data_IF_597777535964
#
_entry.id   IF_597777535964
#
_cell.length_a   1.000
_cell.length_b   1.000
_cell.length_c   1.000
_cell.angle_alpha   90.00
_cell.angle_beta   90.00
_cell.angle_gamma   90.00
#
_symmetry.space_group_name_H-M   'P 1'
#
loop_
_entity.id
_entity.type
_entity.pdbx_description
1 polymer ?
#
# COMPACT_ATOMS: atom_id res chain seq x y z
N UNK A 1 -11.72 -11.71 -10.03
CA UNK A 1 -13.19 -11.49 -9.54
C UNK A 1 -13.12 -12.70 -8.30
N UNK A 2 -13.33 -11.63 -6.90
CA UNK A 2 -13.77 -13.20 -5.93
C UNK A 2 -14.86 -13.75 -6.08
N UNK A 3 -14.56 -15.05 -5.70
CA UNK A 3 -16.28 -15.48 -5.50
C UNK A 3 -16.53 -15.89 -4.15
N UNK A 4 -15.50 -16.40 -3.31
CA UNK A 4 -15.53 -16.71 -2.02
C UNK A 4 -14.76 -15.13 -1.03
N UNK A 5 -15.41 -15.22 0.28
CA UNK A 5 -15.05 -14.50 0.85
C UNK A 5 -13.56 -15.34 1.31
N UNK A 6 -12.68 -14.35 1.54
CA UNK A 6 -11.09 -14.88 1.69
C UNK A 6 -10.68 -13.90 3.60
N UNK A 7 -10.05 -14.82 4.30
CA UNK A 7 -9.97 -14.10 5.59
C UNK A 7 -8.09 -13.89 5.44
N UNK A 8 -7.27 -12.63 5.83
CA UNK A 8 -6.26 -12.15 6.30
C UNK A 8 -5.79 -11.63 7.86
N UNK A 9 -5.07 -12.67 8.71
CA UNK A 9 -5.27 -12.07 10.07
C UNK A 9 -4.00 -10.60 10.01
N UNK A 10 -3.88 -9.52 10.29
CA UNK A 10 -2.56 -9.13 10.46
C UNK A 10 -2.42 -9.49 12.37
N UNK A 11 -1.18 -10.40 12.52
CA UNK A 11 -0.94 -10.49 13.74
C UNK A 11 -0.06 -9.01 14.28
N UNK A 12 -0.11 -8.84 15.67
CA UNK A 12 0.98 -8.11 16.23
C UNK A 12 1.38 -8.65 17.72
N UNK A 13 2.67 -8.95 17.82
CA UNK A 13 3.41 -9.69 18.85
C UNK A 13 2.40 -11.15 19.25
N UNK A 14 2.35 -11.95 18.27
CA UNK A 14 1.87 -12.85 18.00
C UNK A 14 0.05 -13.75 18.34
N UNK A 15 -0.41 -12.05 18.46
CA UNK A 15 -1.99 -12.13 18.63
C UNK A 15 -2.22 -11.34 17.28
N UNK A 16 -3.86 -12.00 16.70
CA UNK A 16 -4.73 -11.19 15.53
C UNK A 16 -4.70 -9.94 16.15
N UNK A 17 -4.57 -8.40 15.69
CA UNK A 17 -5.02 -7.60 15.86
C UNK A 17 -6.34 -6.64 15.15
N UNK A 18 -5.91 -7.21 13.88
CA UNK A 18 -7.37 -7.12 12.65
C UNK A 18 -7.36 -8.33 11.62
N UNK A 19 -8.56 -8.91 11.50
CA UNK A 19 -9.12 -9.66 10.49
C UNK A 19 -9.41 -8.91 9.86
N UNK A 20 -9.13 -8.39 8.52
CA UNK A 20 -9.62 -8.21 7.30
C UNK A 20 -10.60 -9.42 6.35
N UNK A 21 -11.41 -9.30 5.48
CA UNK A 21 -11.97 -9.88 4.58
C UNK A 21 -12.40 -9.60 3.41
N UNK A 22 -11.79 -10.02 2.32
CA UNK A 22 -11.86 -9.99 1.35
C UNK A 22 -12.89 -10.14 0.82
N UNK A 23 -14.02 -9.42 0.36
CA UNK A 23 -15.71 -9.69 -0.31
C UNK A 23 -15.62 -9.77 -1.64
N UNK A 24 -16.54 -10.89 -2.90
CA UNK A 24 -16.75 -10.27 -3.96
C UNK A 24 -17.73 -9.11 -3.96
N UNK A 25 -17.88 -8.51 -5.29
CA UNK A 25 -18.10 -6.91 -5.20
C UNK A 25 -19.71 -7.35 -5.57
N UNK A 26 -20.84 -6.39 -5.12
CA UNK A 26 -21.91 -6.46 -5.61
C UNK A 26 -22.39 -6.52 -6.78
N UNK A 27 -23.00 -7.30 -7.51
CA UNK A 27 -22.81 -8.15 -9.25
C UNK A 27 -24.42 -7.08 -9.65
N UNK A 28 -25.22 -7.32 -8.69
CA UNK A 28 -26.52 -6.44 -9.50
C UNK A 28 -27.19 -5.18 -7.96
N UNK A 29 -26.19 -4.70 -7.84
CA UNK A 29 -26.69 -3.47 -7.20
C UNK A 29 -27.75 -2.91 -7.19
N UNK A 30 -28.56 -2.77 -8.36
CA UNK A 30 -29.49 -2.36 -8.82
C UNK A 30 -30.99 -3.09 -8.18
N UNK A 31 -30.77 -3.98 -8.67
CA UNK A 31 -32.24 -4.87 -8.21
C UNK A 31 -32.26 -5.18 -7.16
N UNK A 32 -30.77 -5.59 -5.98
CA UNK A 32 -30.82 -5.18 -4.83
C UNK A 32 -31.56 -4.34 -3.95
N UNK A 33 -31.03 -2.92 -4.69
CA UNK A 33 -31.37 -2.17 -3.92
C UNK A 33 -33.14 -1.98 -4.17
N UNK A 34 -33.48 -1.98 -5.08
CA UNK A 34 -34.86 -2.44 -5.36
C UNK A 34 -35.64 -3.27 -5.07
N UNK A 35 -34.79 -4.04 -4.26
CA UNK A 35 -35.59 -5.56 -3.15
C UNK A 35 -35.57 -5.18 -2.41
N UNK A 36 -34.70 -4.45 -1.52
CA UNK A 36 -34.37 -4.13 -0.19
C UNK A 36 -35.42 -3.08 0.10
N UNK A 37 -35.57 -1.60 -0.85
CA UNK A 37 -37.02 -0.96 -0.64
C UNK A 37 -38.15 -1.20 -0.59
N UNK A 38 -38.46 -1.96 -1.39
CA UNK A 38 -39.53 -3.01 -1.48
C UNK A 38 -39.74 -4.00 -0.14
N UNK A 39 -38.66 -4.50 0.52
CA UNK A 39 -38.95 -5.58 1.98
C UNK A 39 -39.54 -4.58 2.93
N UNK A 40 -40.53 -4.62 3.38
CA UNK A 40 -40.93 -4.26 4.78
C UNK A 40 -40.89 -2.81 4.76
N UNK A 41 -42.02 -1.69 4.37
CA UNK A 41 -41.79 -0.47 4.00
C UNK A 41 -41.96 -0.13 4.97
N UNK A 42 -42.21 -0.35 6.51
CA UNK A 42 -41.90 0.06 7.50
C UNK A 42 -40.85 0.02 8.16
N UNK A 43 -40.30 -0.82 7.91
CA UNK A 43 -38.56 -0.92 8.55
C UNK A 43 -37.68 -0.34 8.71
N UNK A 44 -36.60 -0.31 9.70
CA UNK A 44 -35.29 0.61 9.37
C UNK A 44 -34.66 -0.12 7.95
N UNK A 45 -33.64 0.28 7.98
CA UNK A 45 -32.77 0.14 6.55
C UNK A 45 -32.01 -1.52 6.65
N UNK A 46 -31.52 -1.22 8.09
CA UNK A 46 -30.83 -2.15 8.43
C UNK A 46 -31.82 -3.74 9.14
N UNK A 47 -32.09 -3.40 9.54
CA UNK A 47 -33.97 -4.85 9.36
C UNK A 47 -34.43 -5.36 8.10
N UNK A 48 -34.46 -4.11 6.98
CA UNK A 48 -34.41 -5.07 6.28
C UNK A 48 -33.21 -5.82 5.50
N UNK A 49 -32.20 -5.29 5.66
CA UNK A 49 -30.76 -5.82 5.35
C UNK A 49 -30.92 -7.65 6.05
N UNK A 50 -31.48 -7.69 7.18
CA UNK A 50 -31.42 -8.73 8.08
C UNK A 50 -32.24 -9.56 7.44
N UNK A 51 -33.90 -8.61 7.20
CA UNK A 51 -34.93 -9.69 6.66
C UNK A 51 -34.47 -10.42 5.39
N UNK A 52 -33.98 -9.60 4.49
CA UNK A 52 -33.45 -9.95 3.38
C UNK A 52 -32.35 -11.23 3.65
N UNK A 53 -31.68 -11.48 4.39
CA UNK A 53 -30.74 -12.55 4.45
C UNK A 53 -31.02 -13.60 5.29
N UNK A 54 -32.18 -13.26 5.93
CA UNK A 54 -33.08 -14.85 6.32
C UNK A 54 -34.18 -15.19 5.11
N UNK A 55 -34.28 -14.67 4.45
CA UNK A 55 -35.36 -14.81 2.89
C UNK A 55 -34.71 -15.80 2.21
N UNK A 56 -35.49 -16.14 0.98
CA UNK A 56 -35.16 -17.28 0.03
C UNK A 56 -34.35 -17.03 -1.09
N UNK A 57 -34.56 -15.29 -1.36
CA UNK A 57 -33.46 -14.30 -2.07
C UNK A 57 -31.98 -14.61 -2.39
N UNK A 58 -31.64 -14.56 -1.01
CA UNK A 58 -30.50 -14.55 -0.29
C UNK A 58 -29.89 -16.09 -0.70
N UNK A 59 -30.36 -17.13 -1.19
CA UNK A 59 -29.96 -18.12 -1.13
C UNK A 59 -30.29 -18.40 -2.84
N UNK A 60 -30.52 -17.92 -3.49
CA UNK A 60 -30.53 -17.50 -4.95
C UNK A 60 -30.58 -16.91 -6.02
N UNK A 61 -31.31 -15.61 -6.28
CA UNK A 61 -31.25 -14.50 -7.01
C UNK A 61 -29.73 -13.18 -6.60
N UNK A 62 -29.66 -13.36 -5.38
CA UNK A 62 -28.87 -12.41 -4.78
C UNK A 62 -27.67 -13.50 -3.96
N UNK A 63 -27.52 -14.27 -4.72
CA UNK A 63 -26.34 -15.21 -3.41
C UNK A 63 -25.11 -14.68 -3.05
N UNK A 64 -24.89 -14.13 -4.05
CA UNK A 64 -22.97 -13.05 -3.84
C UNK A 64 -23.48 -12.07 -2.87
N UNK A 65 -24.40 -11.41 -3.49
CA UNK A 65 -24.53 -9.81 -2.36
C UNK A 65 -24.83 -10.14 -0.86
N UNK A 66 -25.44 -11.87 -0.93
CA UNK A 66 -25.90 -12.02 0.33
C UNK A 66 -24.59 -12.17 1.54
N UNK A 67 -23.51 -12.98 0.62
CA UNK A 67 -22.71 -13.22 1.38
C UNK A 67 -21.50 -11.89 2.14
N UNK A 68 -21.67 -10.99 1.15
CA UNK A 68 -20.96 -9.33 1.53
C UNK A 68 -21.90 -9.06 2.69
N UNK A 69 -23.17 -8.51 2.18
CA UNK A 69 -24.02 -8.37 3.51
C UNK A 69 -23.84 -9.27 4.48
N UNK A 70 -23.79 -10.23 4.73
CA UNK A 70 -23.10 -11.19 6.32
C UNK A 70 -21.95 -10.93 6.57
N UNK A 71 -21.09 -10.92 5.79
CA UNK A 71 -20.02 -10.41 6.42
C UNK A 71 -19.70 -8.80 6.88
N UNK A 72 -20.37 -8.17 6.12
CA UNK A 72 -20.63 -6.73 6.48
C UNK A 72 -21.28 -6.41 7.85
N UNK A 73 -21.89 -7.24 7.95
CA UNK A 73 -22.60 -7.39 9.71
C UNK A 73 -22.14 -7.96 10.83
N UNK A 74 -21.08 -8.99 10.39
CA UNK A 74 -20.44 -9.13 11.12
C UNK A 74 -19.22 -8.60 11.66
N UNK A 75 -18.74 -7.70 10.86
CA UNK A 75 -17.39 -6.60 11.08
C UNK A 75 -18.00 -5.58 11.56
N UNK A 76 -17.00 -4.89 12.48
CA UNK A 76 -17.03 -3.48 13.21
C UNK A 76 -16.89 -2.26 12.00
N UNK A 77 -16.07 -2.45 10.78
CA UNK A 77 -16.33 -1.52 9.28
C UNK A 77 -16.35 -2.25 8.33
N UNK A 78 -17.02 -1.77 8.01
CA UNK A 78 -16.24 -1.75 6.06
C UNK A 78 -15.19 -0.92 5.45
N UNK A 79 -14.21 -1.20 4.44
CA UNK A 79 -13.44 -0.80 3.69
C UNK A 79 -13.99 -0.64 2.40
N UNK A 80 -14.33 0.55 1.68
CA UNK A 80 -15.08 0.76 0.45
C UNK A 80 -14.10 1.16 -0.80
N UNK A 81 -13.52 0.38 -1.72
CA UNK A 81 -11.75 0.20 -2.33
C UNK A 81 -12.18 0.72 -3.47
N UNK A 82 -11.99 1.83 -4.17
CA UNK A 82 -12.64 2.29 -5.02
C UNK A 82 -11.38 2.59 -6.20
N UNK A 83 -11.40 2.33 -7.23
CA UNK A 83 -10.94 2.40 -8.60
C UNK A 83 -11.26 4.09 -8.94
N UNK A 84 -10.16 5.30 -8.89
CA UNK A 84 -10.11 6.56 -8.90
C UNK A 84 -10.29 6.56 -10.67
N UNK A 85 -9.80 6.10 -11.28
CA UNK A 85 -9.94 6.18 -12.91
C UNK A 85 -11.17 5.52 -13.55
N UNK A 86 -12.07 5.20 -12.59
CA UNK A 86 -13.24 4.87 -13.12
C UNK A 86 -14.27 6.12 -12.59
N UNK A 87 -14.94 6.41 -13.99
CA UNK A 87 -15.98 7.78 -13.52
C UNK A 87 -17.31 7.07 -12.44
N UNK A 88 -18.27 8.00 -12.07
CA UNK A 88 -18.64 7.45 -10.91
C UNK A 88 -20.47 6.81 -11.57
N UNK A 89 -20.37 6.09 -12.03
CA UNK A 89 -21.43 5.12 -12.67
C UNK A 89 -22.45 4.55 -11.25
N UNK A 90 -23.63 5.29 -12.08
CA UNK A 90 -24.90 4.68 -11.33
C UNK A 90 -24.90 3.38 -10.41
N UNK A 91 -24.33 2.30 -10.36
CA UNK A 91 -24.41 1.18 -9.83
C UNK A 91 -23.40 1.56 -8.37
N UNK A 92 -22.56 2.55 -8.39
CA UNK A 92 -21.37 2.52 -7.21
C UNK A 92 -22.27 3.49 -6.14
N UNK A 93 -23.28 4.16 -6.75
CA UNK A 93 -24.38 5.01 -5.75
C UNK A 93 -25.40 3.80 -5.00
N UNK A 94 -25.70 2.57 -5.96
CA UNK A 94 -26.48 2.17 -5.45
C UNK A 94 -25.63 0.88 -4.52
N UNK A 95 -24.77 0.60 -4.58
CA UNK A 95 -23.85 0.04 -3.47
C UNK A 95 -23.56 0.98 -2.24
N UNK A 96 -23.35 2.05 -2.68
CA UNK A 96 -23.11 3.36 -1.14
C UNK A 96 -24.57 3.16 -0.08
N UNK A 97 -25.72 3.46 -0.89
CA UNK A 97 -27.01 3.06 -0.80
C UNK A 97 -26.49 1.58 0.15
N UNK A 98 -26.78 0.56 -0.15
CA UNK A 98 -27.00 -0.72 0.41
C UNK A 98 -25.89 -0.68 1.38
N UNK A 99 -24.40 -0.65 1.15
CA UNK A 99 -23.53 -0.34 2.49
C UNK A 99 -24.01 0.63 3.61
N UNK A 100 -24.12 1.77 3.46
CA UNK A 100 -25.10 2.64 4.36
C UNK A 100 -26.62 1.58 4.82
N UNK A 101 -26.95 1.34 4.51
CA UNK A 101 -28.33 0.32 4.88
C UNK A 101 -28.22 -0.80 5.90
N UNK A 102 -26.45 -1.21 6.19
CA UNK A 102 -25.83 -1.85 7.07
C UNK A 102 -26.19 -1.63 8.27
N UNK A 103 -26.00 -0.38 8.43
CA UNK A 103 -26.08 0.81 10.02
C UNK A 103 -24.10 0.29 10.18
N UNK A 104 -23.39 -0.01 9.25
CA UNK A 104 -21.82 -0.18 9.90
C UNK A 104 -20.96 1.22 9.15
N UNK A 105 -19.92 1.59 10.39
CA UNK A 105 -19.19 2.57 9.95
C UNK A 105 -18.40 1.98 8.39
N UNK A 106 -18.47 3.34 7.06
CA UNK A 106 -18.08 2.46 5.97
C UNK A 106 -17.08 3.87 5.85
N UNK A 107 -15.48 3.34 5.52
CA UNK A 107 -14.28 4.32 5.15
C UNK A 107 -14.13 4.06 4.05
N UNK A 108 -14.34 4.70 2.65
CA UNK A 108 -13.97 4.89 1.33
C UNK A 108 -12.33 4.91 1.05
N UNK A 109 -11.98 4.46 0.57
CA UNK A 109 -10.25 4.57 -0.17
C UNK A 109 -10.00 4.66 -1.62
N UNK A 110 -9.28 5.88 -2.01
CA UNK A 110 -9.50 6.17 -3.19
C UNK A 110 -7.90 5.43 -3.85
N UNK A 111 -8.56 4.63 -4.29
CA UNK A 111 -6.87 4.09 -5.36
C UNK A 111 -6.87 4.63 -6.75
N UNK A 112 -5.76 4.62 -6.53
CA UNK A 112 -4.99 5.09 -8.01
C UNK A 112 -5.07 6.68 -8.02
N UNK A 113 -5.88 7.43 -6.76
CA UNK A 113 -5.75 8.88 -7.26
C UNK A 113 -4.79 9.82 -7.43
N UNK A 114 -3.75 9.44 -8.19
CA UNK A 114 -2.40 9.88 -8.39
C UNK A 114 -2.30 10.10 -10.07
N UNK A 115 -3.01 9.02 -10.44
CA UNK A 115 -3.07 8.59 -11.98
C UNK A 115 -3.76 9.74 -12.33
N UNK A 116 -3.04 10.26 -13.83
CA UNK A 116 -3.57 11.12 -14.79
C UNK A 116 -4.95 10.83 -15.41
N UNK A 117 -5.63 9.62 -15.00
CA UNK A 117 -7.07 9.50 -15.60
C UNK A 117 -7.97 9.90 -14.12
N UNK A 118 -7.44 10.42 -13.04
CA UNK A 118 -8.13 9.90 -11.86
C UNK A 118 -9.29 11.19 -11.77
N UNK A 119 -10.46 10.49 -11.45
CA UNK A 119 -11.76 10.73 -10.81
C UNK A 119 -12.21 11.33 -9.21
N UNK A 120 -10.86 11.34 -8.75
CA UNK A 120 -11.25 11.68 -7.37
C UNK A 120 -12.02 12.97 -6.94
N UNK A 121 -11.59 13.82 -7.26
CA UNK A 121 -12.63 14.93 -7.09
C UNK A 121 -14.02 14.72 -7.42
N UNK A 122 -14.36 14.15 -8.36
CA UNK A 122 -16.08 13.53 -8.60
C UNK A 122 -16.20 12.42 -7.62
N UNK A 123 -15.66 11.26 -7.13
CA UNK A 123 -15.86 10.83 -6.09
C UNK A 123 -16.19 10.86 -4.41
N UNK A 124 -15.28 12.10 -4.22
CA UNK A 124 -15.68 12.94 -3.05
C UNK A 124 -16.70 13.76 -3.11
N UNK A 125 -17.19 14.13 -3.90
CA UNK A 125 -18.20 15.24 -4.33
C UNK A 125 -19.52 13.91 -3.72
N UNK A 126 -19.40 12.84 -4.70
CA UNK A 126 -20.38 11.67 -4.57
C UNK A 126 -20.41 11.42 -3.26
N UNK A 127 -19.60 10.67 -2.59
CA UNK A 127 -19.22 10.64 -0.87
C UNK A 127 -19.30 11.42 0.14
N UNK A 128 -19.17 12.83 -0.33
CA UNK A 128 -20.02 13.48 0.94
C UNK A 128 -21.31 13.82 0.40
N UNK A 129 -21.40 13.87 -0.56
CA UNK A 129 -23.09 13.65 -0.81
C UNK A 129 -24.07 12.65 -0.14
N UNK A 130 -23.48 11.10 0.14
CA UNK A 130 -23.85 10.09 0.55
C UNK A 130 -22.92 10.38 2.31
N UNK A 131 -22.43 11.27 2.59
CA UNK A 131 -22.50 11.28 4.50
C UNK A 131 -20.93 10.93 4.42
N UNK A 132 -20.55 10.42 3.58
CA UNK A 132 -18.95 9.52 3.44
C UNK A 132 -17.85 10.44 4.08
N UNK A 133 -17.73 11.64 4.99
CA UNK A 133 -16.77 12.49 4.85
C UNK A 133 -15.19 11.84 5.18
N UNK A 134 -15.22 10.74 6.15
CA UNK A 134 -13.78 10.10 6.21
C UNK A 134 -13.79 9.67 4.79
N UNK A 135 -12.64 9.90 4.02
CA UNK A 135 -12.29 9.27 2.73
C UNK A 135 -10.60 9.45 2.46
N UNK A 136 -10.09 8.17 2.23
CA UNK A 136 -8.25 7.98 2.46
C UNK A 136 -8.19 7.90 1.34
N UNK A 137 -7.00 8.18 0.84
CA UNK A 137 -6.19 8.54 -0.54
C UNK A 137 -5.23 7.25 0.01
N UNK A 138 -4.93 5.99 -0.65
CA UNK A 138 -4.87 4.75 -0.67
C UNK A 138 -4.04 4.63 -1.78
N UNK A 139 -2.86 4.44 -2.60
CA UNK A 139 -2.52 3.91 -3.56
C UNK A 139 -2.04 2.63 -3.52
N UNK A 140 -2.66 1.03 -3.84
CA UNK A 140 -1.74 0.33 -3.50
C UNK A 140 -0.98 -0.19 -4.21
N UNK A 141 -0.61 0.76 -5.59
CA UNK A 141 0.86 0.35 -6.48
C UNK A 141 1.74 1.24 -6.15
N UNK A 142 1.31 2.74 -5.79
CA UNK A 142 2.43 3.34 -5.07
C UNK A 142 2.20 3.85 -4.34
N UNK A 143 1.86 3.62 -2.88
CA UNK A 143 1.99 3.81 -1.51
C UNK A 143 3.19 5.04 -1.21
N UNK A 144 2.32 5.76 -1.05
CA UNK A 144 3.27 7.35 0.17
C UNK A 144 4.01 6.93 1.13
N UNK A 145 4.84 7.22 1.49
CA UNK A 145 5.41 6.95 3.36
C UNK A 145 4.48 7.42 4.45
N UNK A 146 4.07 6.45 4.90
CA UNK A 146 3.14 6.91 5.98
C UNK A 146 1.65 6.53 5.45
N UNK A 147 1.02 5.95 3.93
CA UNK A 147 -0.14 5.75 4.00
C UNK A 147 -0.68 4.38 4.66
N UNK A 148 -0.36 3.54 5.20
CA UNK A 148 -0.54 2.40 6.09
C UNK A 148 -1.21 2.85 7.46
N UNK A 149 -0.24 4.06 8.02
CA UNK A 149 -0.31 4.74 9.06
C UNK A 149 -1.59 5.62 9.55
N UNK A 150 -1.82 6.35 8.27
CA UNK A 150 -2.62 7.34 8.13
C UNK A 150 -4.14 6.31 8.23
N UNK A 151 -4.13 5.17 7.48
CA UNK A 151 -5.46 4.42 7.30
C UNK A 151 -5.74 3.76 8.95
N UNK A 152 -5.29 3.56 9.23
CA UNK A 152 -5.44 3.11 10.76
C UNK A 152 -5.70 4.60 12.03
N UNK A 153 -4.86 5.03 11.19
CA UNK A 153 -5.53 6.70 11.99
C UNK A 153 -6.96 6.92 11.90
N UNK A 154 -7.24 7.07 10.23
CA UNK A 154 -8.65 7.27 10.11
C UNK A 154 -9.41 6.61 10.40
N UNK A 155 -9.33 4.99 10.75
CA UNK A 155 -9.89 3.85 10.80
C UNK A 155 -10.37 4.63 12.91
N UNK A 156 -9.19 4.95 13.57
CA UNK A 156 -9.80 4.82 14.82
C UNK A 156 -10.15 6.22 14.89
N UNK A 157 -10.68 7.20 13.69
CA UNK A 157 -11.81 8.42 14.08
C UNK A 157 -13.12 7.71 13.72
N UNK A 158 -13.25 6.36 12.89
CA UNK A 158 -14.31 5.99 12.75
C UNK A 158 -14.95 4.82 13.81
N UNK A 159 -14.27 4.03 14.42
CA UNK A 159 -14.16 2.84 14.85
C UNK A 159 -13.21 2.93 16.89
N UNK A 160 -13.94 4.62 17.08
CA UNK A 160 -13.57 4.82 19.01
C UNK A 160 -13.22 3.88 19.78
N UNK A 161 -14.22 2.65 19.47
CA UNK A 161 -14.02 2.05 20.84
C UNK A 161 -12.90 1.04 19.98
N UNK A 162 -12.32 0.38 19.44
CA UNK A 162 -11.35 0.26 18.75
C UNK A 162 -9.45 1.05 19.09
N UNK A 163 -10.36 2.26 19.31
CA UNK A 163 -9.01 3.15 18.85
C UNK A 163 -7.62 2.84 19.91
N UNK A 164 -7.97 2.09 20.47
CA UNK A 164 -6.37 1.48 21.71
C UNK A 164 -5.96 0.45 20.77
N UNK A 165 -6.48 -0.63 20.34
CA UNK A 165 -6.19 -1.75 19.29
C UNK A 165 -5.82 -1.19 18.08
N UNK A 166 -6.03 -0.35 17.31
CA UNK A 166 -5.72 0.85 16.40
C UNK A 166 -4.36 1.45 16.40
N UNK A 167 -4.20 1.66 17.88
CA UNK A 167 -3.04 2.98 18.38
C UNK A 167 -2.00 1.13 17.95
N UNK A 168 -1.75 0.33 18.46
CA UNK A 168 -0.61 -0.60 18.98
C UNK A 168 -0.27 -0.99 17.72
N UNK A 169 -0.99 -0.88 16.57
CA UNK A 169 -0.81 -1.06 15.07
C UNK A 169 0.10 -0.14 14.79
N UNK A 170 -0.74 1.04 14.70
CA UNK A 170 0.33 2.37 14.60
C UNK A 170 2.02 2.72 15.22
N UNK A 171 1.80 2.30 16.21
CA UNK A 171 3.03 2.16 17.46
C UNK A 171 3.67 1.04 16.70
N UNK A 172 3.39 -0.05 15.98
CA UNK A 172 4.16 -1.42 15.60
C UNK A 172 4.95 -0.88 14.63
N UNK A 173 3.63 -0.25 13.41
CA UNK A 173 3.88 0.59 12.50
C UNK A 173 5.63 1.27 12.47
N UNK A 174 5.46 2.21 13.23
CA UNK A 174 6.34 3.37 13.67
C UNK A 174 7.80 2.85 13.57
N UNK A 175 7.71 1.86 14.87
CA UNK A 175 8.38 1.06 15.45
C UNK A 175 9.52 0.13 14.08
N UNK A 176 8.52 -0.43 13.31
CA UNK A 176 9.28 -1.16 11.96
C UNK A 176 9.76 -0.29 11.16
N UNK A 177 9.04 1.13 11.11
CA UNK A 177 9.70 2.10 10.01
C UNK A 177 10.93 2.51 10.42
N UNK A 178 11.04 2.68 12.03
CA UNK A 178 12.38 3.08 12.50
C UNK A 178 13.76 2.40 12.51
N UNK A 179 13.33 0.78 12.75
CA UNK A 179 14.35 -0.05 12.34
C UNK A 179 14.62 -0.40 11.07
N UNK A 180 13.86 -0.09 10.04
CA UNK A 180 13.96 -0.32 8.72
C UNK A 180 15.19 0.92 8.11
N UNK A 181 14.89 2.49 8.51
CA UNK A 181 15.56 3.60 8.63
C UNK A 181 17.25 3.13 9.39
N UNK A 182 16.86 2.63 10.14
CA UNK A 182 18.00 2.30 11.19
C UNK A 182 19.16 1.26 10.41
N UNK A 183 18.77 0.17 10.48
CA UNK A 183 18.81 -0.86 9.39
C UNK A 183 19.57 -0.21 7.49
N UNK A 184 19.14 0.20 7.09
CA UNK A 184 19.45 1.75 5.96
C UNK A 184 20.55 1.89 6.34
N UNK A 185 20.25 2.93 7.22
CA UNK A 185 21.59 3.77 7.37
C UNK A 185 23.06 3.19 7.78
N UNK A 186 22.68 1.93 8.88
CA UNK A 186 24.01 0.98 8.83
C UNK A 186 24.45 0.43 7.52
N UNK A 187 24.12 0.32 6.77
CA UNK A 187 24.29 -0.54 5.34
C UNK A 187 25.21 0.52 4.51
N UNK A 188 24.30 2.05 4.32
CA UNK A 188 25.51 3.02 3.95
C UNK A 188 26.25 3.10 4.45
N UNK A 189 26.10 3.27 5.55
CA UNK A 189 27.81 3.78 6.35
C UNK A 189 29.00 2.46 6.13
N UNK A 190 28.14 1.36 6.38
CA UNK A 190 29.23 0.02 6.24
C UNK A 190 29.74 0.41 4.53
N UNK A 191 28.84 0.43 3.84
CA UNK A 191 29.08 0.80 2.11
C UNK A 191 30.75 1.73 2.36
N UNK A 192 30.24 2.95 2.60
CA UNK A 192 30.90 4.32 2.91
C UNK A 192 32.44 4.14 3.23
N UNK A 193 32.68 3.40 4.57
CA UNK A 193 33.73 2.60 5.74
C UNK A 193 34.20 2.29 4.73
N UNK A 194 34.15 0.87 4.05
CA UNK A 194 34.58 -0.36 2.89
C UNK A 194 34.84 0.54 2.01
N UNK A 195 34.55 1.54 1.17
CA UNK A 195 34.93 1.94 0.30
C UNK A 195 36.00 3.10 0.61
N UNK A 196 35.74 3.55 1.29
CA UNK A 196 36.70 4.81 2.00
C UNK A 196 38.01 4.10 2.41
N UNK A 197 38.43 2.67 2.90
CA UNK A 197 39.22 1.69 3.52
C UNK A 197 39.53 0.84 2.24
N UNK A 198 39.10 1.12 1.24
CA UNK A 198 39.78 0.37 -0.13
C UNK A 198 41.15 0.58 -0.49
N UNK A 199 42.02 -0.28 -0.67
CA UNK A 199 43.29 0.57 -0.91
C UNK A 199 44.03 -0.53 -1.32
N UNK A 200 44.67 -0.20 -2.95
CA UNK A 200 45.45 -1.56 -3.51
C UNK A 200 47.11 -0.53 -3.48
N UNK A 201 47.96 -1.57 -3.53
CA UNK A 201 49.50 -1.22 -3.62
C UNK A 201 49.87 -1.46 -4.77
N UNK A 202 50.47 -0.76 -5.57
CA UNK A 202 50.98 -0.90 -6.94
C UNK A 202 52.25 -0.79 -6.86
N UNK A 203 52.78 -2.00 -7.56
CA UNK A 203 54.25 -1.93 -7.09
C UNK A 203 55.19 -0.79 -8.66
N UNK A 204 56.28 -0.50 -8.37
CA UNK A 204 56.73 0.82 -9.43
C UNK A 204 56.52 -0.07 -10.66
N UNK A 205 56.80 -1.14 -10.90
CA UNK A 205 56.47 -2.14 -12.37
C UNK A 205 55.29 -2.03 -12.83
N UNK A 206 54.09 -1.70 -11.80
CA UNK A 206 53.03 -1.71 -12.26
C UNK A 206 52.07 -0.41 -12.22
N UNK A 207 53.07 0.63 -12.06
CA UNK A 207 52.55 1.89 -12.47
C UNK A 207 53.61 2.46 -13.95
N UNK A 208 54.83 1.69 -13.75
CA UNK A 208 55.27 2.30 -15.44
C UNK A 208 54.72 1.68 -16.65
N UNK A 209 54.00 0.80 -16.41
CA UNK A 209 53.26 0.23 -17.50
C UNK A 209 51.50 0.26 -17.28
N UNK A 210 51.44 1.57 -18.63
CA UNK A 210 50.19 1.95 -18.70
C UNK A 210 48.99 0.75 -18.94
N UNK A 211 49.70 0.04 -19.80
CA UNK A 211 48.90 -1.68 -19.83
C UNK A 211 48.09 -2.20 -18.21
N UNK A 212 49.11 -2.15 -17.49
CA UNK A 212 49.06 -2.90 -15.80
C UNK A 212 48.15 -1.63 -15.15
N UNK A 213 48.85 -1.20 -15.29
CA UNK A 213 47.79 0.39 -14.36
C UNK A 213 46.15 0.52 -14.49
N UNK A 214 45.90 0.19 -15.82
CA UNK A 214 44.76 0.54 -16.41
C UNK A 214 43.74 -0.87 -16.18
N UNK A 215 44.66 -1.88 -16.39
CA UNK A 215 43.39 -3.18 -16.15
C UNK A 215 43.26 -3.41 -14.44
N UNK A 216 44.63 -2.70 -13.65
CA UNK A 216 44.28 -2.82 -12.35
C UNK A 216 43.65 -2.08 -11.90
N UNK A 217 43.14 -0.40 -12.42
CA UNK A 217 42.28 0.24 -12.52
C UNK A 217 41.05 -0.05 -12.61
N UNK A 218 40.82 -0.88 -13.36
CA UNK A 218 39.28 -1.21 -13.85
C UNK A 218 38.84 -2.46 -12.87
N UNK A 219 39.68 -3.43 -12.33
CA UNK A 219 39.54 -4.37 -11.57
C UNK A 219 39.30 -3.15 -10.30
N UNK A 220 39.90 -2.31 -9.53
CA UNK A 220 39.38 -1.58 -8.46
C UNK A 220 37.94 -1.50 -8.61
N UNK A 221 37.51 -0.52 -10.05
CA UNK A 221 36.55 0.24 -10.24
C UNK A 221 35.58 -0.71 -10.40
N UNK A 222 35.30 -2.35 -10.62
CA UNK A 222 34.83 -3.63 -10.62
C UNK A 222 34.18 -4.05 -8.76
N UNK A 223 35.48 -3.82 -8.65
CA UNK A 223 35.16 -4.31 -6.95
C UNK A 223 34.60 -3.30 -6.10
N UNK A 224 34.24 -2.13 -6.02
CA UNK A 224 33.68 -0.65 -6.25
C UNK A 224 32.30 -0.73 -6.57
N UNK A 225 31.95 -0.93 -7.75
CA UNK A 225 30.60 -0.96 -8.45
C UNK A 225 29.99 -2.58 -7.53
N UNK A 226 31.01 -3.46 -7.65
CA UNK A 226 30.59 -4.89 -6.65
C UNK A 226 29.84 -4.59 -5.42
N UNK A 227 30.31 -4.06 -4.65
CA UNK A 227 30.50 -3.44 -3.06
C UNK A 227 29.03 -2.74 -3.18
N UNK A 228 28.68 -1.65 -3.97
CA UNK A 228 27.30 -0.35 -4.25
C UNK A 228 26.19 -1.73 -4.60
N UNK A 229 26.44 -2.26 -5.64
CA UNK A 229 25.57 -3.39 -5.81
C UNK A 229 24.77 -4.38 -4.55
N UNK A 230 25.86 -4.95 -4.27
CA UNK A 230 25.54 -5.45 -2.83
C UNK A 230 24.54 -5.04 -1.78
N UNK A 231 25.06 -3.61 -2.15
CA UNK A 231 24.45 -2.24 -0.79
C UNK A 231 23.21 -2.24 -1.11
N UNK A 232 22.85 -2.09 -2.11
CA UNK A 232 21.52 -1.79 -3.08
C UNK A 232 20.88 -2.68 -2.93
N UNK A 233 21.20 -4.28 -3.29
CA UNK A 233 20.20 -5.24 -2.79
C UNK A 233 19.65 -5.50 -1.55
N UNK A 234 20.85 -5.08 -0.56
CA UNK A 234 20.36 -5.43 0.78
C UNK A 234 19.44 -4.48 1.16
N UNK A 235 19.71 -2.89 0.44
CA UNK A 235 18.36 -2.21 0.82
C UNK A 235 16.98 -2.16 0.05
N UNK A 236 16.98 -2.86 -1.32
CA UNK A 236 16.26 -3.70 -1.37
C UNK A 236 15.17 -4.39 -0.41
N UNK A 237 15.74 -5.51 0.16
CA UNK A 237 15.49 -6.47 0.85
C UNK A 237 15.01 -6.00 3.13
N UNK A 238 15.78 -4.62 2.71
CA UNK A 238 15.27 -4.42 4.18
C UNK A 238 13.74 -3.59 3.91
N UNK A 239 13.83 -3.10 2.53
CA UNK A 239 12.08 -2.62 2.29
C UNK A 239 10.99 -3.51 1.85
N UNK A 240 11.81 -4.63 1.76
CA UNK A 240 10.90 -5.90 1.29
C UNK A 240 11.04 -5.87 -0.47
N UNK A 241 11.24 -5.01 -0.97
CA UNK A 241 11.53 -5.41 -2.36
C UNK A 241 12.28 -6.33 -3.43
N UNK A 242 11.79 -6.91 -4.66
CA UNK A 242 12.41 -8.02 -4.94
C UNK A 242 13.84 -7.33 -5.55
N UNK A 243 14.52 -8.33 -5.82
CA UNK A 243 16.09 -7.43 -6.43
C UNK A 243 16.14 -7.61 -7.78
N UNK A 244 15.14 -7.53 -8.74
CA UNK A 244 14.64 -7.22 -9.59
C UNK A 244 14.14 -5.74 -9.92
N UNK A 245 13.25 -5.45 -8.81
CA UNK A 245 12.40 -4.07 -9.06
C UNK A 245 13.34 -2.86 -8.71
N UNK A 246 14.87 -2.84 -8.79
CA UNK A 246 15.38 -1.80 -9.03
C UNK A 246 16.70 -2.26 -10.31
N UNK A 247 16.65 -1.46 -11.35
CA UNK A 247 17.90 -1.34 -12.08
C UNK A 247 18.42 -0.58 -11.79
N UNK A 248 19.92 -1.35 -11.49
CA UNK A 248 21.04 -0.41 -10.70
C UNK A 248 22.21 0.01 -11.63
N UNK A 249 21.68 1.17 -12.01
CA UNK A 249 22.33 1.65 -13.51
C UNK A 249 23.71 2.01 -12.80
N UNK A 250 25.06 0.56 -12.86
CA UNK A 250 26.62 0.92 -12.48
C UNK A 250 27.12 1.56 -13.64
N UNK A 251 26.66 2.03 -14.48
CA UNK A 251 27.63 2.41 -15.91
C UNK A 251 28.36 3.69 -15.83
N UNK A 252 27.59 4.70 -15.02
CA UNK A 252 28.11 5.96 -14.32
C UNK A 252 29.85 5.86 -14.04
N UNK A 253 29.89 4.75 -12.80
CA UNK A 253 30.75 4.43 -11.98
C UNK A 253 32.08 3.26 -12.84
N UNK A 254 31.14 3.05 -13.71
CA UNK A 254 32.87 2.11 -14.70
C UNK A 254 33.20 2.86 -15.90
N UNK A 255 32.50 4.32 -16.24
CA UNK A 255 32.46 5.12 -17.20
C UNK A 255 33.41 7.02 -16.73
N UNK A 256 33.76 6.81 -15.63
CA UNK A 256 34.66 7.93 -14.99
C UNK A 256 34.55 9.05 -14.84
N UNK A 257 32.81 9.31 -14.98
CA UNK A 257 31.85 10.13 -14.32
C UNK A 257 31.88 10.09 -13.22
N UNK A 258 32.45 9.46 -12.25
CA UNK A 258 32.06 9.54 -11.26
C UNK A 258 32.51 10.79 -10.21
N UNK A 259 33.07 11.60 -10.91
CA UNK A 259 33.68 12.89 -10.04
C UNK A 259 31.99 13.94 -9.99
N UNK A 260 31.50 13.59 -10.78
CA UNK A 260 29.99 14.54 -10.89
C UNK A 260 28.95 13.68 -10.23
N UNK A 261 29.15 12.50 -9.43
CA UNK A 261 28.35 11.92 -8.80
C UNK A 261 28.60 11.96 -6.97
N UNK A 262 27.04 11.41 -6.69
CA UNK A 262 26.81 11.29 -4.90
C UNK A 262 27.54 12.30 -3.76
N UNK A 263 28.69 12.40 -4.45
CA UNK A 263 29.61 13.50 -3.32
C UNK A 263 29.98 15.17 -3.78
N UNK A 264 29.22 15.01 -5.08
CA UNK A 264 29.64 16.53 -5.73
C UNK A 264 28.48 17.45 -5.15
N UNK A 265 29.21 18.83 -4.55
CA UNK A 265 28.09 19.27 -3.89
C UNK A 265 26.95 19.97 -5.18
N UNK A 266 26.83 20.13 -6.24
CA UNK A 266 26.08 20.30 -7.52
C UNK A 266 24.86 19.57 -7.77
N UNK A 267 24.97 18.34 -7.72
CA UNK A 267 24.20 17.22 -7.62
C UNK A 267 23.44 17.45 -6.52
N UNK A 268 23.98 17.28 -5.43
CA UNK A 268 22.98 17.14 -4.00
C UNK A 268 22.23 18.64 -3.66
N UNK A 269 22.18 19.38 -4.60
CA UNK A 269 21.73 20.73 -4.85
C UNK A 269 20.12 20.49 -5.70
N UNK A 270 20.18 19.84 -6.36
CA UNK A 270 19.18 19.54 -7.37
C UNK A 270 18.34 18.23 -7.15
N UNK A 271 18.77 17.76 -5.73
CA UNK A 271 17.54 16.57 -5.04
C UNK A 271 16.85 17.08 -3.92
#
# INVERSE_FOLDING_TARGET
TTRHVESIDLHIDGASAVRYHDTPGLEDSAALLHYLKTLLPDATPVERVRAFLRGPEAKAAFEQEAKVLRTLLECDAAIYVIDCRQTVLPKYRYEIEILAACAKPVMPVLNFSNDPASCAAQWRETLTAYHLHTCVQFDAVAPFMGAERQLYEDLGVLLRERRAQLQDIIDELDWQSLERRRAARELVASLLVSAAAMRRDLSPADVQDAQRKAALLRRFKKDVAAQVTACVQALLAVYGFDKNDAEVDVAPWTQGRWEADLFNVHTLKDA
#
